data_IF_734666857303
#
_entry.id   IF_734666857303
#
_cell.length_a   1.000
_cell.length_b   1.000
_cell.length_c   1.000
_cell.angle_alpha   90.00
_cell.angle_beta   90.00
_cell.angle_gamma   90.00
#
_symmetry.space_group_name_H-M   'P 1'
#
loop_
_entity.id
_entity.type
_entity.pdbx_description
1 polymer ?
#
# COMPACT_ATOMS: atom_id res chain seq x y z
N UNK A 1 -36.96 -18.56 -52.90
CA UNK A 1 -36.48 -19.41 -51.25
C UNK A 1 -34.84 -19.52 -51.93
N UNK A 2 -34.42 -19.98 -52.58
CA UNK A 2 -33.53 -20.55 -53.41
C UNK A 2 -32.00 -19.25 -53.42
N UNK A 3 -32.91 -18.06 -53.69
CA UNK A 3 -32.31 -16.72 -53.80
C UNK A 3 -31.83 -16.45 -52.63
N UNK A 4 -32.62 -16.80 -51.31
CA UNK A 4 -32.16 -15.83 -50.30
C UNK A 4 -30.67 -16.92 -49.37
N UNK A 5 -31.16 -18.38 -49.69
CA UNK A 5 -30.04 -19.00 -49.23
C UNK A 5 -28.48 -19.11 -50.24
N UNK A 6 -28.28 -18.88 -51.82
CA UNK A 6 -27.13 -18.11 -52.09
C UNK A 6 -26.44 -16.83 -51.69
N UNK A 7 -27.86 -15.56 -51.03
CA UNK A 7 -27.10 -14.87 -51.26
C UNK A 7 -26.81 -14.38 -48.94
N UNK A 8 -27.04 -15.47 -48.41
CA UNK A 8 -26.40 -16.45 -47.00
C UNK A 8 -25.57 -16.95 -47.29
N UNK A 9 -25.21 -17.82 -48.16
CA UNK A 9 -24.21 -18.03 -48.27
C UNK A 9 -22.47 -17.43 -48.70
N UNK A 10 -23.06 -16.61 -49.55
CA UNK A 10 -22.43 -15.73 -50.22
C UNK A 10 -21.40 -14.63 -49.05
N UNK A 11 -22.69 -14.22 -48.01
CA UNK A 11 -22.48 -13.63 -47.05
C UNK A 11 -21.52 -14.15 -45.66
N UNK A 12 -21.84 -15.54 -45.84
CA UNK A 12 -20.79 -16.48 -45.01
C UNK A 12 -19.92 -16.61 -45.25
N UNK A 13 -19.38 -16.91 -46.19
CA UNK A 13 -18.06 -16.89 -47.25
C UNK A 13 -16.75 -15.57 -47.04
N UNK A 14 -18.09 -14.40 -47.01
CA UNK A 14 -17.00 -13.36 -47.04
C UNK A 14 -16.62 -13.08 -45.35
N UNK A 15 -17.55 -13.53 -44.39
CA UNK A 15 -17.21 -13.66 -43.01
C UNK A 15 -16.24 -14.80 -42.37
N UNK A 16 -16.21 -15.82 -43.78
CA UNK A 16 -15.08 -16.91 -43.26
C UNK A 16 -13.25 -16.12 -43.71
N UNK A 17 -13.60 -15.77 -44.97
CA UNK A 17 -12.39 -14.62 -45.22
C UNK A 17 -11.50 -13.61 -44.29
N UNK A 18 -12.64 -13.03 -43.93
CA UNK A 18 -12.84 -11.89 -42.61
C UNK A 18 -12.01 -12.80 -41.61
N UNK A 19 -12.37 -13.74 -41.08
CA UNK A 19 -11.93 -14.74 -39.97
C UNK A 19 -10.57 -15.05 -40.47
N UNK A 20 -10.26 -15.46 -41.31
CA UNK A 20 -9.27 -15.69 -42.50
C UNK A 20 -8.07 -15.08 -41.97
N UNK A 21 -8.48 -13.80 -42.04
CA UNK A 21 -7.38 -12.61 -42.48
C UNK A 21 -7.02 -12.09 -40.43
N UNK A 22 -8.35 -12.26 -39.75
CA UNK A 22 -8.12 -11.67 -38.92
C UNK A 22 -6.94 -12.77 -37.80
N UNK A 23 -6.89 -13.61 -38.42
CA UNK A 23 -5.70 -14.92 -37.84
C UNK A 23 -4.52 -14.82 -38.76
N UNK A 24 -4.56 -14.30 -39.84
CA UNK A 24 -3.06 -13.31 -40.40
C UNK A 24 -2.39 -12.18 -40.07
N UNK A 25 -2.72 -11.83 -39.05
CA UNK A 25 -2.46 -10.52 -38.43
C UNK A 25 -2.85 -9.02 -39.26
N UNK A 26 -3.62 -9.09 -40.48
CA UNK A 26 -3.47 -7.86 -41.55
C UNK A 26 -4.76 -6.69 -40.71
N UNK A 27 -4.64 -6.37 -39.61
CA UNK A 27 -6.01 -5.46 -39.38
C UNK A 27 -6.67 -4.28 -39.84
N UNK A 28 -6.27 -3.88 -41.01
CA UNK A 28 -7.24 -2.70 -41.52
C UNK A 28 -8.01 -3.81 -42.42
N UNK A 29 -7.36 -4.89 -43.56
CA UNK A 29 -8.15 -5.30 -44.70
C UNK A 29 -9.04 -6.64 -43.34
N UNK A 30 -8.49 -6.91 -42.40
CA UNK A 30 -9.85 -7.14 -41.58
C UNK A 30 -11.01 -6.82 -41.16
N UNK A 31 -10.90 -5.78 -40.95
CA UNK A 31 -11.98 -4.77 -40.65
C UNK A 31 -12.58 -4.56 -41.37
N UNK A 32 -12.12 -4.14 -42.75
CA UNK A 32 -13.03 -4.05 -44.21
C UNK A 32 -13.62 -5.15 -44.32
N UNK A 33 -13.33 -6.35 -44.57
CA UNK A 33 -13.61 -7.82 -44.64
C UNK A 33 -14.92 -8.23 -43.47
N UNK A 34 -14.59 -7.58 -42.63
CA UNK A 34 -15.97 -7.55 -41.37
C UNK A 34 -17.04 -6.69 -41.97
N UNK A 35 -16.70 -5.55 -42.35
CA UNK A 35 -17.62 -4.61 -42.34
C UNK A 35 -18.50 -5.27 -43.73
N UNK A 36 -17.62 -5.25 -44.94
CA UNK A 36 -18.35 -6.03 -45.99
C UNK A 36 -19.87 -7.46 -45.79
N UNK A 37 -18.40 -8.19 -44.79
CA UNK A 37 -19.86 -9.68 -43.95
C UNK A 37 -21.26 -8.69 -43.40
N UNK A 38 -20.89 -7.67 -42.86
CA UNK A 38 -21.81 -7.51 -41.87
C UNK A 38 -22.75 -6.64 -42.75
N UNK A 39 -22.74 -5.89 -43.74
CA UNK A 39 -23.50 -5.16 -44.74
C UNK A 39 -24.03 -5.99 -45.35
N UNK A 40 -23.46 -7.31 -45.95
CA UNK A 40 -24.26 -8.12 -46.76
C UNK A 40 -25.55 -9.06 -45.98
N UNK A 41 -24.98 -9.55 -44.51
CA UNK A 41 -25.86 -10.20 -43.27
C UNK A 41 -27.19 -9.15 -43.30
N UNK A 42 -26.78 -7.38 -42.81
CA UNK A 42 -27.83 -6.83 -42.66
C UNK A 42 -28.75 -7.17 -44.09
N UNK A 43 -28.46 -6.80 -45.26
CA UNK A 43 -29.19 -7.19 -46.18
C UNK A 43 -29.91 -8.20 -46.71
N UNK A 44 -29.59 -9.62 -45.87
CA UNK A 44 -30.24 -10.96 -46.07
C UNK A 44 -31.20 -10.89 -44.81
N UNK A 45 -30.92 -10.22 -43.97
CA UNK A 45 -31.68 -10.43 -42.48
C UNK A 45 -33.20 -9.32 -43.37
N UNK A 46 -33.05 -8.91 -44.30
CA UNK A 46 -34.20 -8.19 -44.46
C UNK A 46 -35.12 -8.35 -45.27
N UNK A 47 -34.65 -9.77 -46.14
CA UNK A 47 -35.56 -10.75 -46.65
C UNK A 47 -35.81 -12.28 -46.12
N UNK A 48 -35.02 -12.36 -44.85
CA UNK A 48 -35.60 -13.83 -44.51
C UNK A 48 -36.40 -13.87 -43.42
N UNK A 49 -37.21 -14.70 -43.35
CA UNK A 49 -38.65 -15.38 -42.12
C UNK A 49 -37.70 -14.58 -40.72
N UNK A 50 -39.10 -13.90 -40.67
CA UNK A 50 -38.84 -13.28 -38.80
C UNK A 50 -37.54 -14.05 -37.50
N UNK A 51 -38.01 -15.27 -37.77
CA UNK A 51 -37.27 -16.47 -36.45
C UNK A 51 -35.36 -16.24 -36.82
N UNK A 52 -35.36 -16.91 -38.65
CA UNK A 52 -34.20 -16.45 -39.10
C UNK A 52 -33.36 -15.42 -39.18
N UNK A 53 -34.29 -14.15 -39.44
CA UNK A 53 -33.84 -12.50 -39.53
C UNK A 53 -33.44 -12.49 -37.94
N UNK A 54 -33.79 -12.57 -37.24
CA UNK A 54 -33.53 -12.22 -35.92
C UNK A 54 -32.04 -12.98 -35.39
N UNK A 55 -32.31 -14.00 -35.89
CA UNK A 55 -30.44 -15.08 -35.84
C UNK A 55 -30.01 -14.77 -36.13
N UNK A 56 -29.49 -14.09 -37.20
CA UNK A 56 -28.58 -13.07 -38.74
C UNK A 56 -28.60 -11.32 -37.74
N UNK A 57 -29.29 -11.16 -37.56
CA UNK A 57 -29.14 -9.71 -36.94
C UNK A 57 -28.36 -10.24 -35.50
N UNK A 58 -28.54 -11.25 -34.35
CA UNK A 58 -27.66 -11.39 -33.10
C UNK A 58 -26.56 -11.64 -33.59
N UNK A 59 -25.96 -12.76 -34.65
CA UNK A 59 -25.04 -12.78 -34.97
C UNK A 59 -24.25 -11.39 -35.72
N UNK A 60 -24.29 -11.16 -36.33
CA UNK A 60 -24.28 -9.74 -36.96
C UNK A 60 -23.94 -8.51 -36.16
N UNK A 61 -24.44 -8.14 -34.66
CA UNK A 61 -24.12 -7.79 -33.71
C UNK A 61 -22.89 -8.24 -32.45
N UNK A 62 -22.99 -9.65 -33.00
CA UNK A 62 -21.18 -10.00 -32.56
C UNK A 62 -20.33 -9.75 -33.27
N UNK A 63 -20.43 -9.45 -34.24
CA UNK A 63 -19.43 -9.14 -35.67
C UNK A 63 -18.82 -7.68 -35.77
N UNK A 64 -19.95 -7.08 -35.30
CA UNK A 64 -20.03 -5.29 -34.47
C UNK A 64 -18.92 -4.96 -33.55
N UNK A 65 -19.10 -6.04 -32.65
CA UNK A 65 -18.75 -5.98 -31.60
C UNK A 65 -17.06 -6.43 -31.80
N UNK A 66 -16.59 -7.20 -32.23
CA UNK A 66 -15.33 -7.70 -33.00
C UNK A 66 -14.83 -6.62 -33.97
N UNK A 67 -15.16 -6.02 -34.92
CA UNK A 67 -15.00 -4.82 -35.54
C UNK A 67 -14.27 -3.31 -34.57
N UNK A 68 -15.30 -3.15 -33.01
CA UNK A 68 -15.28 -2.05 -32.69
C UNK A 68 -13.93 -2.35 -31.65
N UNK A 69 -13.81 -3.70 -31.78
CA UNK A 69 -12.46 -4.64 -30.52
C UNK A 69 -11.29 -4.33 -31.50
N UNK A 70 -11.19 -4.44 -32.61
CA UNK A 70 -10.18 -4.21 -33.70
C UNK A 70 -9.67 -2.68 -33.41
N UNK A 71 -10.08 -2.04 -34.00
CA UNK A 71 -10.07 -0.43 -33.91
C UNK A 71 -9.62 0.05 -32.79
N UNK A 72 -10.37 -0.20 -31.49
CA UNK A 72 -9.59 0.29 -30.26
C UNK A 72 -8.12 -0.73 -30.21
N UNK A 73 -7.99 -2.10 -30.45
CA UNK A 73 -6.32 -2.45 -30.08
C UNK A 73 -5.86 -1.44 -30.89
N UNK A 74 -5.81 -1.05 -32.21
CA UNK A 74 -5.40 -0.46 -32.90
C UNK A 74 -5.08 1.00 -32.69
N UNK A 75 -5.94 2.03 -32.38
CA UNK A 75 -5.47 3.22 -31.19
C UNK A 75 -4.71 3.16 -29.88
N UNK A 76 -4.65 2.02 -29.61
CA UNK A 76 -4.09 1.58 -28.31
C UNK A 76 -2.53 1.83 -29.07
N UNK A 77 -2.03 0.48 -30.31
CA UNK A 77 -1.02 0.54 -30.75
C UNK A 77 -0.19 1.25 -31.64
N UNK A 78 -1.50 2.42 -32.48
CA UNK A 78 -0.86 3.62 -32.97
C UNK A 78 -0.57 4.78 -32.19
N UNK A 79 -1.15 4.62 -30.86
CA UNK A 79 -0.49 5.47 -29.55
C UNK A 79 1.09 5.59 -29.40
N UNK A 80 1.69 4.77 -29.26
CA UNK A 80 3.19 4.92 -28.99
C UNK A 80 3.88 5.59 -29.98
N UNK A 81 3.32 6.15 -31.11
CA UNK A 81 4.19 7.40 -31.75
C UNK A 81 3.91 8.30 -31.18
N UNK A 82 3.27 8.95 -30.16
CA UNK A 82 3.60 9.84 -30.12
C UNK A 82 4.13 10.68 -28.87
N UNK A 83 4.46 9.77 -28.37
CA UNK A 83 5.16 9.31 -27.07
C UNK A 83 6.63 9.26 -26.84
N UNK A 84 7.55 10.01 -26.77
CA UNK A 84 9.19 9.97 -26.69
C UNK A 84 9.45 8.46 -25.57
N UNK A 85 9.76 7.66 -26.94
CA UNK A 85 10.36 5.97 -25.63
C UNK A 85 11.72 6.42 -25.60
N UNK A 86 11.73 6.79 -24.08
CA UNK A 86 12.93 6.49 -23.26
C UNK A 86 13.92 5.25 -23.58
N UNK A 87 14.41 4.83 -23.90
CA UNK A 87 15.36 3.54 -23.43
C UNK A 87 15.99 3.91 -21.79
N UNK A 88 14.91 3.15 -20.90
CA UNK A 88 15.24 3.10 -19.20
C UNK A 88 16.27 2.29 -19.25
N UNK A 89 17.83 2.31 -19.16
CA UNK A 89 19.03 1.65 -19.30
C UNK A 89 18.40 1.77 -17.16
N UNK A 90 18.09 0.23 -16.98
CA UNK A 90 17.87 0.06 -15.65
C UNK A 90 19.18 -0.31 -14.94
N UNK A 91 19.73 0.81 -14.23
CA UNK A 91 21.02 1.55 -13.39
C UNK A 91 20.38 1.08 -12.30
N UNK A 92 20.87 -0.18 -11.60
CA UNK A 92 20.52 -0.38 -9.89
C UNK A 92 21.16 0.80 -9.47
N UNK A 93 20.54 1.07 -8.86
CA UNK A 93 20.67 2.12 -7.73
C UNK A 93 21.51 1.39 -6.53
N UNK A 94 23.20 1.53 -6.04
CA UNK A 94 23.38 0.86 -5.74
C UNK A 94 23.02 0.79 -4.33
N UNK A 95 22.36 0.11 -3.75
CA UNK A 95 21.31 -0.02 -2.17
C UNK A 95 22.76 0.51 -1.27
N UNK A 96 22.48 1.52 -0.27
CA UNK A 96 23.10 1.95 0.33
C UNK A 96 23.37 1.23 1.34
N UNK A 97 24.68 0.35 1.11
CA UNK A 97 25.36 -0.45 2.79
C UNK A 97 25.46 0.49 3.67
N UNK A 98 23.90 0.91 4.27
CA UNK A 98 24.34 0.97 5.93
C UNK A 98 25.24 -0.01 6.55
N UNK A 99 25.87 0.63 7.22
CA UNK A 99 26.55 -0.33 8.33
C UNK A 99 25.86 -0.57 9.25
N UNK A 100 25.49 -1.66 9.25
CA UNK A 100 23.89 -2.26 10.22
C UNK A 100 24.59 -2.49 11.69
N UNK A 101 24.61 -1.35 12.20
CA UNK A 101 24.99 -1.81 13.85
C UNK A 101 23.91 -1.68 14.64
N UNK A 102 23.44 -2.87 14.91
CA UNK A 102 22.70 -2.91 16.07
C UNK A 102 23.53 -3.11 17.63
N UNK A 103 23.09 -1.50 18.18
CA UNK A 103 23.25 -1.44 19.33
C UNK A 103 23.34 -3.00 20.44
N UNK A 104 24.71 -3.00 21.64
CA UNK A 104 24.32 -4.14 22.05
C UNK A 104 23.37 -4.30 23.20
N UNK A 105 23.53 -2.55 24.44
CA UNK A 105 22.60 -2.34 24.90
C UNK A 105 21.08 -2.43 24.73
N UNK A 106 20.13 -3.49 25.68
CA UNK A 106 18.89 -3.21 24.96
C UNK A 106 18.24 -2.12 25.35
N UNK A 107 18.42 -0.90 26.10
CA UNK A 107 18.01 0.17 26.23
C UNK A 107 18.29 1.00 24.87
N UNK A 108 19.55 0.99 24.08
CA UNK A 108 19.47 1.42 22.83
C UNK A 108 19.23 0.67 22.19
N UNK A 109 18.60 -0.09 21.77
CA UNK A 109 18.09 -0.99 20.91
C UNK A 109 17.10 -0.60 20.53
N UNK A 110 15.96 0.22 21.73
CA UNK A 110 14.74 0.47 21.84
C UNK A 110 15.12 2.12 20.69
N UNK A 111 15.74 2.63 20.91
CA UNK A 111 16.26 4.60 20.64
C UNK A 111 15.83 4.06 19.21
N UNK A 112 17.33 3.12 19.11
CA UNK A 112 17.65 3.03 17.51
C UNK A 112 17.05 2.26 16.25
N UNK A 113 15.47 1.50 17.13
CA UNK A 113 14.36 0.85 16.03
C UNK A 113 13.94 2.61 16.11
N UNK A 114 13.57 3.06 16.97
CA UNK A 114 12.53 4.80 16.53
C UNK A 114 13.11 5.34 15.56
N UNK A 115 14.47 5.28 15.59
CA UNK A 115 15.27 6.06 14.50
C UNK A 115 15.19 5.46 13.07
N UNK A 116 14.82 4.05 13.06
CA UNK A 116 15.00 3.04 11.76
C UNK A 116 13.08 3.19 11.65
N UNK A 117 12.20 3.05 12.48
CA UNK A 117 10.84 3.59 12.35
C UNK A 117 10.45 5.31 11.61
N UNK A 118 11.27 5.79 11.85
CA UNK A 118 11.30 7.20 11.95
C UNK A 118 11.69 6.95 10.36
N UNK A 119 12.87 7.09 9.84
CA UNK A 119 13.52 6.57 9.06
C UNK A 119 12.53 6.43 8.07
N UNK A 120 12.34 4.95 8.15
CA UNK A 120 11.39 4.19 6.96
C UNK A 120 10.43 5.22 6.57
N UNK A 121 9.43 5.50 7.77
CA UNK A 121 8.18 6.99 7.27
C UNK A 121 8.40 7.59 6.07
N UNK A 122 9.70 8.09 6.44
CA UNK A 122 9.85 9.35 5.99
C UNK A 122 11.08 8.95 4.05
N UNK A 123 11.79 7.90 3.96
CA UNK A 123 12.91 7.88 3.15
C UNK A 123 13.20 6.24 3.18
N UNK A 124 12.28 5.57 3.53
CA UNK A 124 12.47 3.89 3.59
C UNK A 124 13.99 3.76 4.69
N UNK A 125 14.20 2.62 5.13
CA UNK A 125 15.30 2.13 5.86
C UNK A 125 15.17 0.29 5.76
N UNK A 126 16.19 -0.40 5.96
CA UNK A 126 16.52 -1.01 6.49
C UNK A 126 16.36 -1.39 8.22
N UNK A 127 15.58 -2.48 8.39
CA UNK A 127 15.43 -3.08 9.85
C UNK A 127 16.42 -4.40 10.35
N UNK A 128 16.71 -5.01 8.72
CA UNK A 128 17.63 -6.09 8.75
C UNK A 128 18.55 -6.09 7.27
N UNK A 129 19.63 -6.66 7.95
CA UNK A 129 20.59 -6.72 6.51
C UNK A 129 19.98 -7.54 5.22
N UNK A 130 18.25 -7.77 5.49
CA UNK A 130 17.52 -8.72 4.00
C UNK A 130 16.27 -7.55 4.14
N UNK A 131 16.36 -6.92 5.21
CA UNK A 131 14.68 -6.42 5.40
C UNK A 131 14.44 -5.14 4.72
N UNK A 132 14.38 -4.13 3.62
CA UNK A 132 14.27 -2.71 3.15
C UNK A 132 12.94 -2.71 3.55
N UNK A 133 12.32 -1.53 3.89
CA UNK A 133 11.17 -1.24 3.99
C UNK A 133 11.06 0.41 3.40
N UNK A 134 10.35 0.20 2.52
CA UNK A 134 10.33 1.55 1.36
C UNK A 134 9.41 2.76 2.22
N UNK A 135 9.70 3.31 2.00
CA UNK A 135 8.36 4.75 2.09
C UNK A 135 7.44 4.18 1.37
N UNK A 136 7.09 3.92 0.17
CA UNK A 136 6.35 3.49 -0.31
C UNK A 136 5.20 2.37 0.23
N UNK A 137 5.89 1.78 1.66
CA UNK A 137 5.00 0.86 2.05
C UNK A 137 4.29 1.76 3.11
N UNK A 138 4.56 2.86 3.72
CA UNK A 138 3.72 3.79 4.55
C UNK A 138 2.33 4.59 3.59
N UNK A 139 2.87 5.02 2.69
CA UNK A 139 1.83 6.05 2.13
C UNK A 139 1.27 5.04 0.54
N UNK A 140 0.67 3.87 0.78
CA UNK A 140 -0.54 3.15 -0.28
C UNK A 140 -1.49 3.72 -0.27
N UNK A 141 -1.80 3.82 -1.34
CA UNK A 141 -3.21 4.23 -1.42
C UNK A 141 -3.72 2.81 -0.55
N UNK A 142 -5.10 3.61 -0.54
CA UNK A 142 -5.93 2.84 0.76
C UNK A 142 -5.54 2.30 1.91
N UNK A 143 -4.14 2.70 2.22
CA UNK A 143 -3.37 2.08 3.49
C UNK A 143 -4.16 2.11 4.44
N UNK A 144 -4.83 3.64 5.14
CA UNK A 144 -5.30 3.31 5.75
C UNK A 144 -6.81 2.51 6.52
N UNK A 145 -7.45 2.01 5.42
CA UNK A 145 -8.69 0.83 5.38
C UNK A 145 -8.31 -0.23 5.72
N UNK A 146 -6.75 -0.20 5.73
CA UNK A 146 -6.26 -1.86 6.40
C UNK A 146 -6.11 -1.97 7.47
N UNK A 147 -5.47 -0.74 8.05
CA UNK A 147 -5.05 -0.35 9.85
C UNK A 147 -6.33 -0.21 10.07
N UNK A 148 -6.37 -0.75 11.56
CA UNK A 148 -7.30 -0.79 12.82
C UNK A 148 -6.55 0.33 13.64
N UNK A 149 -7.77 0.84 14.05
CA UNK A 149 -7.25 2.24 15.48
C UNK A 149 -6.56 3.09 15.02
N UNK A 150 -6.69 3.89 13.97
CA UNK A 150 -5.87 4.86 13.38
C UNK A 150 -6.40 5.96 14.32
N UNK A 151 -7.56 6.47 14.64
CA UNK A 151 -7.76 7.56 15.59
C UNK A 151 -7.63 7.79 16.94
N UNK A 152 -7.35 6.37 17.65
CA UNK A 152 -6.90 5.99 18.83
C UNK A 152 -5.61 6.09 18.77
N UNK A 153 -4.41 5.80 18.17
CA UNK A 153 -3.21 5.88 18.27
C UNK A 153 -2.68 7.12 17.42
N UNK A 154 -3.50 8.20 17.22
CA UNK A 154 -3.05 8.86 16.45
C UNK A 154 -3.16 10.15 17.91
N UNK A 155 -4.66 9.75 18.44
CA UNK A 155 -4.43 10.36 20.19
C UNK A 155 -3.67 10.23 20.89
N UNK A 156 -3.08 8.79 20.85
CA UNK A 156 -1.82 8.31 22.07
C UNK A 156 -0.82 9.40 21.61
N UNK A 157 -0.66 9.31 20.23
CA UNK A 157 0.66 10.03 19.77
C UNK A 157 1.17 11.12 20.06
N UNK A 158 -0.14 11.74 19.57
CA UNK A 158 -0.39 13.53 19.96
C UNK A 158 -0.21 13.66 21.47
N UNK A 159 -0.78 12.87 22.48
CA UNK A 159 -0.49 13.18 23.48
C UNK A 159 0.65 12.52 24.37
N UNK A 160 1.32 11.91 23.67
CA UNK A 160 2.66 11.50 24.12
C UNK A 160 3.64 12.30 23.61
N UNK A 161 3.53 13.41 22.25
CA UNK A 161 3.74 13.98 22.03
C UNK A 161 4.04 15.51 23.16
N UNK A 162 2.67 15.90 23.45
CA UNK A 162 2.27 16.99 24.85
C UNK A 162 2.96 16.37 26.19
N UNK A 163 2.90 15.32 26.52
CA UNK A 163 3.70 15.19 27.79
C UNK A 163 5.15 15.07 27.26
N UNK A 164 5.80 15.07 26.32
CA UNK A 164 7.16 14.96 26.33
C UNK A 164 8.01 16.81 26.50
N UNK A 165 6.52 17.42 26.02
CA UNK A 165 7.15 18.92 25.84
C UNK A 165 7.90 19.86 27.15
N UNK A 166 7.11 19.21 28.32
CA UNK A 166 7.74 20.04 29.56
C UNK A 166 9.20 19.75 30.27
N UNK A 167 9.40 18.08 28.87
CA UNK A 167 11.24 17.71 29.51
C UNK A 167 11.79 18.41 28.21
N UNK A 168 11.37 18.17 27.15
CA UNK A 168 11.99 19.49 26.00
C UNK A 168 12.59 21.10 26.01
N UNK A 169 11.48 21.61 26.92
CA UNK A 169 11.95 22.87 27.68
C UNK A 169 12.83 23.08 28.48
N UNK A 170 13.18 21.69 29.63
CA UNK A 170 14.57 21.83 30.00
C UNK A 170 15.74 22.13 29.84
N UNK A 171 16.68 23.11 30.22
CA UNK A 171 17.46 23.87 29.74
C UNK A 171 18.99 23.46 30.58
N UNK A 172 18.62 22.76 31.77
CA UNK A 172 19.42 22.56 32.90
C UNK A 172 18.98 20.82 33.63
N UNK A 173 19.80 20.07 33.23
CA UNK A 173 19.60 18.59 33.76
C UNK A 173 20.20 18.58 35.06
N UNK A 174 20.94 19.74 35.70
CA UNK A 174 21.68 19.43 36.84
C UNK A 174 21.01 20.11 38.14
N UNK A 175 20.10 19.86 38.31
CA UNK A 175 18.51 20.04 39.22
C UNK A 175 17.80 18.92 39.14
N UNK A 176 18.39 17.89 39.86
CA UNK A 176 18.06 16.21 39.98
C UNK A 176 16.59 16.06 40.71
N UNK A 177 16.31 16.61 41.45
CA UNK A 177 14.89 16.25 42.17
C UNK A 177 13.65 16.91 41.20
N UNK A 178 14.15 17.99 40.23
CA UNK A 178 13.30 18.77 39.37
C UNK A 178 13.50 17.65 37.88
N UNK A 179 14.08 17.22 37.42
CA UNK A 179 14.42 16.25 36.56
C UNK A 179 13.46 14.49 36.96
N UNK A 180 13.95 14.69 37.76
CA UNK A 180 13.39 13.15 38.35
C UNK A 180 11.79 13.54 38.50
N UNK A 181 11.37 14.78 38.83
CA UNK A 181 9.93 15.12 39.31
C UNK A 181 8.99 14.82 37.84
N UNK A 182 10.11 15.62 36.53
CA UNK A 182 8.94 15.27 35.26
C UNK A 182 9.36 14.16 34.69
N UNK A 183 10.71 13.33 35.01
CA UNK A 183 10.18 11.59 34.40
C UNK A 183 9.21 11.32 34.87
N UNK A 184 9.38 11.16 36.71
CA UNK A 184 8.12 10.53 37.47
C UNK A 184 6.75 11.11 36.45
N UNK A 185 6.34 12.25 36.79
CA UNK A 185 4.92 12.80 35.92
C UNK A 185 4.96 12.57 34.22
N UNK A 186 5.51 12.06 33.60
CA UNK A 186 5.56 11.45 32.13
C UNK A 186 5.90 9.75 32.53
N UNK A 187 6.08 8.89 33.08
CA UNK A 187 5.96 7.28 32.94
C UNK A 187 4.42 7.69 33.89
N UNK A 188 3.93 8.34 34.69
CA UNK A 188 3.03 8.19 35.03
C UNK A 188 1.43 8.43 33.87
N UNK A 189 1.77 9.57 32.96
CA UNK A 189 0.94 9.99 31.92
C UNK A 189 1.49 9.31 30.68
N UNK A 190 1.71 8.56 30.11
CA UNK A 190 2.26 7.45 29.81
C UNK A 190 1.63 6.26 29.78
N UNK A 191 1.41 5.96 30.91
CA UNK A 191 0.56 4.73 31.44
C UNK A 191 -0.83 4.71 31.75
N UNK A 192 -1.14 6.24 31.61
CA UNK A 192 -2.39 6.46 31.26
C UNK A 192 -2.79 6.43 30.35
N UNK A 193 -2.16 7.08 28.98
CA UNK A 193 -2.11 7.09 27.75
C UNK A 193 -2.14 5.46 27.39
N UNK A 194 -1.56 4.93 27.75
CA UNK A 194 -1.41 3.74 27.47
C UNK A 194 -2.76 2.70 27.93
N UNK A 195 -3.34 2.78 29.07
CA UNK A 195 -4.45 2.06 29.19
C UNK A 195 -5.58 2.88 29.02
N UNK A 196 -5.54 3.86 27.95
CA UNK A 196 -7.00 4.72 27.37
C UNK A 196 -6.70 4.00 25.77
N UNK A 197 -5.38 3.70 25.28
CA UNK A 197 -5.41 3.67 24.19
C UNK A 197 -5.89 1.34 24.45
N UNK A 198 -5.21 0.88 25.21
CA UNK A 198 -5.51 -0.36 25.50
C UNK A 198 -6.79 -0.92 25.80
N UNK A 199 -8.03 -0.01 26.07
CA UNK A 199 -9.16 0.38 26.58
C UNK A 199 -10.31 0.26 25.46
N UNK A 200 -10.25 1.54 24.08
CA UNK A 200 -10.28 1.56 23.23
C UNK A 200 -10.01 0.49 22.13
N UNK A 201 -8.74 -0.28 22.31
CA UNK A 201 -8.66 -1.29 21.19
C UNK A 201 -9.66 -2.50 21.92
N UNK A 202 -9.61 -2.46 23.04
CA UNK A 202 -10.64 -3.92 23.80
C UNK A 202 -12.08 -3.69 23.23
N UNK A 203 -12.50 -2.37 23.95
CA UNK A 203 -14.03 -1.94 23.20
C UNK A 203 -14.21 -2.61 21.93
N UNK A 204 -13.52 -2.75 21.19
CA UNK A 204 -13.77 -2.82 19.58
C UNK A 204 -13.87 -3.82 19.26
N UNK A 205 -12.74 -4.76 19.94
CA UNK A 205 -12.92 -6.54 19.95
C UNK A 205 -14.48 -6.63 20.28
N UNK A 206 -15.02 -6.10 21.24
CA UNK A 206 -16.46 -6.80 21.30
C UNK A 206 -17.40 -6.39 20.64
N UNK A 207 -17.30 -5.28 20.05
CA UNK A 207 -18.22 -4.59 19.60
C UNK A 207 -18.48 -5.68 18.21
N UNK A 208 -19.86 -6.62 18.07
CA UNK A 208 -20.22 -7.98 17.27
C UNK A 208 -20.32 -6.54 16.01
N UNK A 209 -20.20 -7.53 14.64
CA UNK A 209 -20.44 -6.20 13.44
C UNK A 209 -21.75 -6.74 13.16
N UNK A 210 -22.51 -5.85 13.16
CA UNK A 210 -23.85 -5.94 12.62
C UNK A 210 -23.79 -5.81 11.09
N UNK A 211 -24.22 -7.02 10.04
CA UNK A 211 -24.11 -7.19 9.17
C UNK A 211 -25.42 -6.25 8.28
N UNK A 212 -25.26 -5.25 8.00
CA UNK A 212 -26.34 -4.34 6.96
C UNK A 212 -25.48 -3.95 5.49
N UNK A 213 -25.73 -5.08 4.84
CA UNK A 213 -25.18 -5.01 3.41
C UNK A 213 -25.52 -3.86 2.51
N UNK A 214 -26.78 -3.24 2.64
CA UNK A 214 -27.00 -2.15 1.95
C UNK A 214 -26.24 -0.63 2.30
N UNK A 215 -25.98 -0.76 3.71
CA UNK A 215 -25.17 0.36 3.99
C UNK A 215 -23.94 0.57 3.82
N UNK A 216 -23.51 -0.61 3.87
CA UNK A 216 -21.70 -0.58 3.05
C UNK A 216 -21.64 -0.41 2.30
N UNK A 217 -22.45 -0.11 1.20
CA UNK A 217 -21.61 0.41 -0.30
C UNK A 217 -21.54 1.59 -0.21
N UNK A 218 -22.58 2.62 0.54
CA UNK A 218 -22.76 3.79 0.66
C UNK A 218 -21.61 4.89 1.65
N UNK A 219 -21.07 3.90 2.62
CA UNK A 219 -20.37 4.26 3.75
C UNK A 219 -18.63 4.23 3.03
N UNK A 220 -18.45 3.09 2.13
CA UNK A 220 -17.59 3.10 1.41
C UNK A 220 -17.00 3.81 1.35
N UNK A 221 -17.56 4.62 0.18
CA UNK A 221 -17.20 5.88 -0.64
C UNK A 221 -17.06 7.23 0.57
N UNK A 222 -17.95 7.23 1.44
CA UNK A 222 -17.42 8.94 1.98
C UNK A 222 -16.35 7.89 3.38
N UNK A 223 -16.40 6.82 3.64
CA UNK A 223 -15.22 6.19 4.63
C UNK A 223 -13.29 7.08 3.92
N UNK A 224 -13.23 5.98 2.27
CA UNK A 224 -11.98 6.19 2.03
C UNK A 224 -11.58 7.53 1.67
N UNK A 225 -11.90 8.73 1.86
CA UNK A 225 -11.69 10.05 1.79
C UNK A 225 -10.95 10.57 2.96
N UNK A 226 -12.21 10.43 4.25
CA UNK A 226 -12.25 10.42 5.15
C UNK A 226 -10.63 9.43 6.23
N UNK A 227 -10.73 8.39 5.97
CA UNK A 227 -9.55 7.86 6.38
C UNK A 227 -8.32 7.87 6.06
N UNK A 228 -7.73 8.39 4.77
CA UNK A 228 -6.54 8.55 3.89
C UNK A 228 -6.31 9.48 4.70
N UNK A 229 -6.88 10.92 5.03
CA UNK A 229 -6.30 11.80 5.34
C UNK A 229 -6.18 11.55 6.96
N UNK A 230 -6.08 10.84 7.79
CA UNK A 230 -6.38 10.63 8.88
C UNK A 230 -5.12 10.21 8.82
N UNK A 231 -4.86 9.13 8.37
CA UNK A 231 -3.78 7.95 8.71
C UNK A 231 -2.65 9.10 8.12
N UNK A 232 -2.19 9.76 7.11
CA UNK A 232 -1.48 10.64 7.00
C UNK A 232 -0.95 11.75 8.13
N UNK A 233 -1.76 12.32 8.65
CA UNK A 233 -1.86 13.05 9.91
C UNK A 233 -1.59 11.55 11.53
N UNK A 234 -1.89 10.57 11.11
CA UNK A 234 -1.05 9.74 12.15
C UNK A 234 0.20 9.09 12.46
N UNK A 235 1.11 9.37 10.58
CA UNK A 235 2.33 9.20 10.80
C UNK A 235 2.90 10.43 10.62
N UNK A 236 2.19 11.84 10.99
CA UNK A 236 3.23 12.81 11.12
C UNK A 236 3.26 13.36 12.67
N UNK A 237 2.32 12.50 13.55
CA UNK A 237 2.19 12.29 14.98
C UNK A 237 3.25 10.89 15.24
N UNK A 238 3.57 9.86 15.00
CA UNK A 238 4.10 8.82 14.82
C UNK A 238 5.63 9.38 14.86
N UNK A 239 5.72 10.07 13.45
CA UNK A 239 7.60 10.75 12.94
C UNK A 239 7.76 11.90 14.58
N UNK A 240 6.76 13.15 14.97
CA UNK A 240 7.29 13.28 15.92
C UNK A 240 7.37 13.11 17.11
N UNK A 241 6.96 11.98 17.58
CA UNK A 241 6.85 11.01 18.76
C UNK A 241 8.29 10.42 18.68
N UNK A 242 8.62 9.67 17.74
CA UNK A 242 10.06 9.21 17.35
C UNK A 242 11.21 10.03 17.97
N UNK A 243 11.00 10.88 17.29
CA UNK A 243 12.28 12.37 17.08
C UNK A 243 11.95 12.64 18.65
N UNK A 244 10.91 12.95 19.34
CA UNK A 244 10.80 13.65 20.74
C UNK A 244 11.61 12.60 21.46
N UNK A 245 10.77 11.27 21.26
CA UNK A 245 11.82 10.43 22.29
C UNK A 245 12.95 9.71 22.34
N UNK A 246 13.60 10.21 21.42
CA UNK A 246 15.59 10.28 21.56
C UNK A 246 15.65 11.46 22.53
N UNK A 247 15.09 11.90 22.71
CA UNK A 247 15.60 12.76 24.43
C UNK A 247 15.71 11.70 25.10
N UNK A 248 14.94 10.80 25.72
CA UNK A 248 15.61 9.86 26.73
C UNK A 248 16.68 9.13 26.57
N UNK A 249 17.08 8.90 25.25
CA UNK A 249 18.58 8.16 25.43
C UNK A 249 19.90 8.80 25.82
N UNK A 250 19.50 10.66 25.14
CA UNK A 250 20.26 11.62 25.46
C UNK A 250 20.37 11.83 26.67
N UNK A 251 19.51 11.85 27.43
CA UNK A 251 19.43 11.83 28.78
C UNK A 251 20.57 10.93 29.76
N UNK A 252 19.77 9.72 28.89
CA UNK A 252 20.37 8.19 29.96
C UNK A 252 22.09 8.47 29.55
N UNK A 253 22.30 9.08 28.13
CA UNK A 253 23.84 9.02 28.23
C UNK A 253 24.86 9.99 29.33
N UNK A 254 23.81 11.29 29.18
CA UNK A 254 24.28 12.40 30.37
C UNK A 254 24.72 11.39 31.91
N UNK A 255 23.49 11.15 32.15
CA UNK A 255 23.65 10.64 33.38
C UNK A 255 24.13 9.74 33.59
N UNK A 256 24.79 8.32 32.85
CA UNK A 256 25.37 7.22 33.01
C UNK A 256 26.89 8.12 32.87
N UNK A 257 27.29 8.86 32.25
CA UNK A 257 28.29 9.72 32.32
C UNK A 257 28.85 10.56 33.72
N UNK A 258 27.43 11.11 34.00
CA UNK A 258 27.79 11.88 35.12
C UNK A 258 27.78 10.73 36.83
N UNK A 259 27.36 9.98 36.45
CA UNK A 259 27.84 9.05 37.48
C UNK A 259 29.20 8.60 37.23
N UNK A 260 29.85 8.09 36.27
CA UNK A 260 31.41 7.78 36.17
C UNK A 260 32.24 8.65 36.62
N UNK A 261 31.78 9.93 36.50
CA UNK A 261 32.53 11.61 36.75
C UNK A 261 32.95 11.73 37.88
N UNK A 262 32.05 11.77 38.49
CA UNK A 262 32.01 12.42 40.00
C UNK A 262 31.50 11.37 41.20
N UNK A 263 32.45 11.79 42.40
CA UNK A 263 32.38 10.72 43.34
C UNK A 263 32.37 11.86 44.93
N UNK A 264 31.26 11.84 45.08
CA UNK A 264 30.51 11.12 45.06
C UNK A 264 28.86 11.03 44.55
N UNK A 265 28.58 10.36 44.61
CA UNK A 265 27.73 9.84 43.07
C UNK A 265 26.24 10.91 43.82
N UNK A 266 25.18 11.77 43.51
CA UNK A 266 24.31 12.32 44.30
C UNK A 266 23.40 11.33 43.86
N UNK A 267 22.36 10.97 44.89
CA UNK A 267 21.80 10.16 45.32
C UNK A 267 20.59 10.28 44.51
N UNK A 268 20.23 11.14 43.61
CA UNK A 268 18.88 11.36 42.71
C UNK A 268 19.12 10.22 41.47
N UNK A 269 20.60 10.43 40.60
CA UNK A 269 21.18 9.77 39.24
C UNK A 269 20.21 8.32 39.74
N UNK A 270 21.09 7.73 40.36
CA UNK A 270 20.48 6.42 39.78
C UNK A 270 19.09 5.81 39.88
N UNK A 271 17.60 7.03 40.21
CA UNK A 271 16.38 6.98 40.48
C UNK A 271 16.06 7.28 38.71
N UNK A 272 17.12 8.46 38.27
CA UNK A 272 16.62 8.98 36.89
C UNK A 272 16.83 7.80 35.67
N UNK A 273 17.87 7.23 36.30
CA UNK A 273 18.50 6.31 35.45
C UNK A 273 17.19 4.70 35.53
N UNK A 274 17.25 4.57 36.48
CA UNK A 274 15.94 3.49 36.26
C UNK A 274 14.43 3.85 35.75
N UNK A 275 14.16 5.50 36.01
CA UNK A 275 13.31 5.69 35.08
C UNK A 275 13.65 6.39 33.51
N UNK A 276 14.72 6.86 33.07
CA UNK A 276 14.60 6.38 31.87
C UNK A 276 14.33 4.64 31.20
N UNK A 277 14.98 3.99 31.71
CA UNK A 277 15.22 2.52 31.41
C UNK A 277 13.75 2.05 31.78
N UNK A 278 12.78 2.70 32.31
CA UNK A 278 10.87 2.28 32.68
C UNK A 278 10.28 2.56 31.47
N UNK A 279 10.93 4.18 30.87
CA UNK A 279 10.11 4.78 30.05
C UNK A 279 10.91 4.32 28.68
N UNK A 280 12.02 3.98 28.45
CA UNK A 280 12.17 2.87 27.03
C UNK A 280 11.85 1.96 27.16
N UNK A 281 11.16 1.53 28.12
CA UNK A 281 10.31 -0.39 28.17
C UNK A 281 8.86 0.46 27.53
N UNK A 282 8.38 1.42 27.74
CA UNK A 282 7.26 2.11 27.86
C UNK A 282 7.03 2.33 25.78
N UNK A 283 7.74 3.24 25.91
CA UNK A 283 8.27 3.35 24.53
C UNK A 283 8.42 2.34 23.55
N UNK A 284 9.27 1.51 23.53
CA UNK A 284 9.12 -0.10 23.30
C UNK A 284 7.36 -0.84 22.97
N UNK A 285 7.33 -0.99 24.41
CA UNK A 285 6.06 -1.78 24.07
C UNK A 285 4.48 -0.69 23.83
N UNK A 286 4.52 0.65 23.74
CA UNK A 286 3.33 1.24 23.08
C UNK A 286 3.94 1.77 21.67
N UNK A 287 5.17 2.88 21.87
CA UNK A 287 5.35 3.37 20.23
C UNK A 287 5.58 2.47 19.45
N UNK A 288 6.62 2.28 19.53
CA UNK A 288 7.55 0.48 18.76
C UNK A 288 6.64 -0.33 18.18
N UNK A 289 6.11 -1.19 19.42
CA UNK A 289 5.19 -2.12 18.71
C UNK A 289 4.28 -2.14 18.29
N UNK A 290 3.68 -1.08 18.57
CA UNK A 290 1.88 -0.41 17.24
C UNK A 290 2.81 -0.21 15.81
N UNK A 291 3.31 0.23 15.68
CA UNK A 291 4.26 1.09 14.42
C UNK A 291 4.77 -0.41 13.80
N UNK A 292 5.79 -1.36 14.39
CA UNK A 292 6.22 -2.77 13.90
C UNK A 292 4.46 -3.12 13.24
N UNK A 293 3.24 -3.85 13.98
CA UNK A 293 2.03 -4.01 13.66
C UNK A 293 1.46 -3.19 12.34
N UNK A 294 1.75 -2.43 12.06
CA UNK A 294 1.32 -1.58 11.45
C UNK A 294 2.10 -1.54 9.89
N UNK A 295 3.40 -1.58 9.89
CA UNK A 295 4.54 -1.57 8.77
C UNK A 295 4.15 -3.06 8.70
N UNK A 296 3.89 -4.22 9.81
CA UNK A 296 3.71 -5.86 9.23
C UNK A 296 2.38 -5.57 8.17
N UNK A 297 1.39 -5.15 8.70
CA UNK A 297 0.33 -5.45 7.63
C UNK A 297 0.45 -4.60 6.06
N UNK A 298 1.11 -3.46 6.45
CA UNK A 298 1.35 -2.96 5.23
C UNK A 298 1.95 -3.46 4.30
N UNK A 299 3.46 -3.98 4.98
CA UNK A 299 4.15 -5.04 4.15
C UNK A 299 3.89 -5.68 3.32
N UNK A 300 2.27 -6.55 4.17
CA UNK A 300 2.08 -7.61 3.14
C UNK A 300 1.17 -7.28 2.20
N UNK A 301 0.34 -5.91 2.56
CA UNK A 301 -0.45 -5.58 1.42
C UNK A 301 0.29 -4.47 0.14
N UNK A 302 1.43 -4.40 0.80
CA UNK A 302 2.39 -3.88 -0.28
C UNK A 302 3.24 -5.17 -1.43
N UNK A 303 3.25 -6.50 -0.61
CA UNK A 303 3.60 -7.33 -1.56
C UNK A 303 2.34 -8.30 -2.75
N UNK A 304 1.57 -8.20 -1.73
CA UNK A 304 0.23 -8.22 -2.35
C UNK A 304 -0.10 -7.41 -3.45
N UNK A 305 0.09 -6.05 -3.50
CA UNK A 305 -0.33 -5.34 -4.64
C UNK A 305 1.07 -5.31 -5.85
N UNK A 306 2.38 -6.01 -5.37
CA UNK A 306 2.96 -6.08 -5.98
C UNK A 306 2.74 -7.37 -6.77
N UNK A 307 2.55 -8.52 -6.45
CA UNK A 307 2.58 -9.71 -7.28
C UNK A 307 1.28 -9.33 -8.38
N UNK A 308 0.43 -8.82 -7.43
CA UNK A 308 -1.05 -8.36 -8.49
C UNK A 308 -0.68 -7.52 -9.77
N UNK A 309 0.11 -6.40 -9.44
CA UNK A 309 0.95 -5.69 -10.66
C UNK A 309 1.52 -6.82 -12.10
N UNK A 310 2.93 -7.52 -11.25
CA UNK A 310 3.57 -7.97 -11.80
C UNK A 310 2.37 -9.25 -12.78
N UNK A 311 1.78 -9.68 -11.98
CA UNK A 311 0.79 -10.95 -13.16
C UNK A 311 -0.06 -10.31 -14.13
N UNK A 312 -0.42 -8.86 -14.24
CA UNK A 312 -1.02 -8.28 -15.41
C UNK A 312 0.03 -7.90 -15.89
N UNK A 313 1.11 -7.29 -15.99
CA UNK A 313 2.52 -7.21 -17.02
C UNK A 313 2.76 -8.15 -17.47
N UNK A 314 2.79 -9.61 -16.79
CA UNK A 314 3.35 -10.77 -17.44
C UNK A 314 2.79 -11.29 -17.82
N UNK A 315 2.75 -11.82 -19.23
CA UNK A 315 1.80 -12.28 -20.41
C UNK A 315 1.27 -13.65 -19.31
N UNK A 316 -0.30 -13.21 -19.13
CA UNK A 316 -0.69 -15.03 -19.04
C UNK A 316 -0.27 -16.04 -18.84
N UNK A 317 0.55 -17.08 -18.84
CA UNK A 317 0.89 -18.06 -19.68
C UNK A 317 0.87 -17.85 -21.56
N UNK A 318 2.35 -18.10 -21.92
CA UNK A 318 2.04 -18.75 -23.20
C UNK A 318 1.56 -19.76 -23.08
N UNK A 319 0.26 -20.07 -23.96
CA UNK A 319 0.10 -22.06 -24.08
C UNK A 319 0.91 -22.44 -25.07
N UNK A 320 2.05 -23.15 -24.56
CA UNK A 320 3.07 -23.63 -25.14
C UNK A 320 1.78 -25.00 -25.83
N UNK A 321 1.33 -24.46 -27.45
CA UNK A 321 0.98 -25.29 -28.68
C UNK A 321 1.60 -26.59 -28.40
N UNK A 322 0.51 -27.44 -27.62
CA UNK A 322 0.88 -29.06 -27.87
C UNK A 322 1.12 -29.32 -28.49
N UNK A 323 2.48 -29.98 -29.36
CA UNK A 323 3.43 -30.43 -30.28
C UNK A 323 2.49 -31.71 -30.71
N UNK A 324 1.21 -31.77 -31.96
CA UNK A 324 0.71 -32.84 -31.88
C UNK A 324 1.38 -32.99 -32.73
N UNK A 325 2.26 -33.82 -32.20
CA UNK A 325 3.22 -35.49 -33.15
C UNK A 325 1.67 -36.09 -33.33
N UNK A 326 0.66 -36.31 -34.45
CA UNK A 326 0.00 -37.09 -34.99
C UNK A 326 1.21 -38.22 -35.91
N UNK A 327 1.16 -39.51 -35.51
CA UNK A 327 1.83 -40.63 -36.24
C UNK A 327 1.87 -40.46 -37.94
#
# INVERSE_FOLDING_TARGET
METNVEALMEALAVLQQATALDFSGGVEETVEMYIAAVTRLDAVAEVLPSDLAETVKRNTEAIRRKIDMLRRSRWTREQPALFPSFTIQFVPVPVPIEDYRVPRSPFSRVFWLMRLLKRSIHQGAFFTPSLYVSREVWIQDGCGSSLRFVGAKMKYMSALCSAMEPLRSMTTLGDIEKTEMHLRRFTDVERELRSTLDSEIGRVKDAKPKKSVWGALAKKAKSWTHQESNYDVCLTWASSALEQGQLFERWHIYFTQAIKGVSPVQSGIPRILDLLQHIGVQLYSGLCVFLLHDMTILVERYQCKCQKSMTRLLPVEPRLESGGASV
#
